data_IF_824093509815
#
_entry.id   IF_824093509815
#
_cell.length_a   1.000
_cell.length_b   1.000
_cell.length_c   1.000
_cell.angle_alpha   90.00
_cell.angle_beta   90.00
_cell.angle_gamma   90.00
#
_symmetry.space_group_name_H-M   'P 1'
#
loop_
_entity.id
_entity.type
_entity.pdbx_description
1 polymer ?
#
# COMPACT_ATOMS: atom_id res chain seq x y z
N UNK A 1 -2.09 14.56 12.21
CA UNK A 1 -3.03 13.14 12.36
C UNK A 1 -2.77 12.37 13.55
N UNK A 2 -3.81 11.91 14.62
CA UNK A 2 -3.83 11.02 15.25
C UNK A 2 -3.48 9.45 14.39
N UNK A 3 -2.73 8.43 14.92
CA UNK A 3 -2.09 7.63 14.46
C UNK A 3 -3.89 6.59 14.15
N UNK A 4 -4.25 6.24 15.22
CA UNK A 4 -5.72 5.69 15.26
C UNK A 4 -7.07 6.14 14.70
N UNK A 5 -6.63 7.68 13.97
CA UNK A 5 -7.71 7.92 13.26
C UNK A 5 -7.24 7.42 12.20
N UNK A 6 -6.06 7.53 11.35
CA UNK A 6 -5.75 7.08 10.11
C UNK A 6 -6.29 5.81 10.18
N UNK A 7 -5.50 4.93 11.17
CA UNK A 7 -5.82 3.51 11.35
C UNK A 7 -6.89 3.27 10.82
N UNK A 8 -7.98 4.08 11.87
CA UNK A 8 -9.57 3.64 11.27
C UNK A 8 -10.09 3.36 10.06
N UNK A 9 -9.62 5.13 9.72
CA UNK A 9 -9.72 5.38 7.97
C UNK A 9 -8.84 4.20 6.79
N UNK A 10 -8.14 4.02 6.89
CA UNK A 10 -7.57 2.79 6.43
C UNK A 10 -8.44 1.67 6.34
N UNK A 11 -8.66 1.09 7.46
CA UNK A 11 -9.44 0.25 7.50
C UNK A 11 -10.96 0.07 6.74
N UNK A 12 -11.59 1.26 6.63
CA UNK A 12 -13.05 1.34 5.79
C UNK A 12 -12.42 1.41 4.40
N UNK A 13 -11.34 2.31 3.67
CA UNK A 13 -10.98 1.97 2.59
C UNK A 13 -11.25 0.81 2.40
N UNK A 14 -10.45 -0.30 3.19
CA UNK A 14 -9.88 -1.27 2.42
C UNK A 14 -10.77 -2.14 2.38
N UNK A 15 -12.28 -2.01 3.96
CA UNK A 15 -13.32 -2.48 3.81
C UNK A 15 -14.00 -2.47 2.92
N UNK A 16 -14.15 -0.96 2.28
CA UNK A 16 -14.76 -0.21 1.12
C UNK A 16 -14.45 -1.18 -0.22
N UNK A 17 -13.36 -0.61 -0.59
CA UNK A 17 -12.79 -0.70 -1.90
C UNK A 17 -11.77 -2.41 -2.06
N UNK A 18 -11.91 -2.93 -0.76
CA UNK A 18 -11.56 -4.42 -0.71
C UNK A 18 -10.04 -4.08 -0.86
N UNK A 19 -9.22 -3.09 -1.68
CA UNK A 19 -7.48 -3.43 -1.53
C UNK A 19 -7.60 -2.16 -2.01
N UNK A 20 -6.23 -1.63 -1.28
CA UNK A 20 -5.32 -0.86 -1.04
C UNK A 20 -4.37 -0.59 -1.69
N UNK A 21 -3.46 0.33 -2.57
CA UNK A 21 -2.03 0.55 -2.48
C UNK A 21 -1.29 1.67 -1.45
N UNK A 22 -0.48 1.01 -1.22
CA UNK A 22 0.57 1.93 0.04
C UNK A 22 1.10 3.23 -0.46
N UNK A 23 0.88 3.27 -1.79
CA UNK A 23 1.01 4.49 -2.16
C UNK A 23 -0.18 5.91 -2.48
N UNK A 24 -1.20 5.28 -2.99
CA UNK A 24 -2.50 5.95 -2.88
C UNK A 24 -3.05 6.67 -1.64
N UNK A 25 -2.28 5.36 -0.50
CA UNK A 25 -3.08 6.20 1.05
C UNK A 25 -1.73 7.03 1.55
N UNK A 26 -0.86 6.45 1.25
CA UNK A 26 0.30 7.97 1.18
C UNK A 26 0.08 9.27 1.03
N UNK A 27 -0.49 9.31 -0.17
CA UNK A 27 -1.00 10.70 -0.76
C UNK A 27 -1.68 10.96 -0.37
N UNK A 28 -2.73 10.18 0.14
CA UNK A 28 -4.11 10.37 0.87
C UNK A 28 -3.97 11.26 2.20
N UNK A 29 -3.24 10.53 2.82
CA UNK A 29 -2.74 10.47 3.90
C UNK A 29 -1.45 11.54 4.36
N UNK A 30 -1.47 12.18 3.38
CA UNK A 30 0.06 13.27 3.12
C UNK A 30 0.80 12.70 3.87
N UNK A 31 1.37 11.33 3.95
CA UNK A 31 2.31 10.48 4.82
C UNK A 31 3.36 9.63 4.07
N UNK A 32 4.16 9.32 4.49
CA UNK A 32 5.28 8.83 3.82
C UNK A 32 4.33 7.34 3.82
N UNK A 33 5.10 6.38 2.72
CA UNK A 33 4.97 4.88 2.29
C UNK A 33 5.20 4.18 3.39
N UNK A 34 6.40 4.64 3.82
CA UNK A 34 7.06 3.69 5.02
C UNK A 34 5.90 3.80 6.06
N UNK A 35 5.57 4.84 6.65
CA UNK A 35 4.46 4.86 8.01
C UNK A 35 3.40 3.90 7.54
N UNK A 36 2.68 4.33 6.27
CA UNK A 36 1.59 3.59 5.90
C UNK A 36 1.82 1.89 5.51
N UNK A 37 2.82 1.33 5.57
CA UNK A 37 3.24 0.14 5.29
C UNK A 37 3.61 0.01 6.63
N UNK A 38 3.78 0.43 7.95
CA UNK A 38 3.80 -0.12 9.67
C UNK A 38 2.23 0.04 9.95
N UNK A 39 1.87 0.51 9.46
CA UNK A 39 0.21 0.87 9.83
C UNK A 39 -0.27 -0.51 9.40
N UNK A 40 0.20 -0.79 7.86
CA UNK A 40 -0.62 -2.20 7.44
C UNK A 40 0.00 -2.98 8.19
N UNK A 41 1.32 -3.29 8.40
CA UNK A 41 2.31 -4.27 9.27
C UNK A 41 1.35 -4.90 10.35
N UNK A 42 1.09 -3.42 11.49
CA UNK A 42 0.30 -3.73 12.39
C UNK A 42 -0.79 -4.37 12.33
N UNK A 43 -1.86 -4.19 11.38
CA UNK A 43 -3.09 -4.27 10.78
C UNK A 43 -3.06 -5.93 10.48
N UNK A 44 -2.43 -6.61 9.67
CA UNK A 44 -1.86 -7.95 9.19
C UNK A 44 -1.52 -8.77 10.47
N UNK A 45 -0.61 -8.50 11.58
CA UNK A 45 -0.07 -9.15 12.84
C UNK A 45 -1.91 -9.27 13.93
N UNK A 46 -2.63 -8.27 13.69
CA UNK A 46 -3.32 -8.07 14.06
C UNK A 46 -4.95 -8.41 14.10
N UNK A 47 -4.50 -8.72 12.62
CA UNK A 47 -6.72 -8.85 11.98
C UNK A 47 -6.48 -9.39 10.69
N UNK A 48 -7.48 -9.97 9.80
CA UNK A 48 -8.02 -10.07 8.29
C UNK A 48 -7.44 -9.17 7.55
N UNK A 49 -6.36 -8.98 7.35
CA UNK A 49 -5.86 -8.73 6.42
C UNK A 49 -4.48 -9.10 5.55
N UNK A 50 -4.70 -9.10 4.34
CA UNK A 50 -3.28 -9.71 3.49
C UNK A 50 -2.20 -8.55 3.00
N UNK A 51 -0.91 -8.60 3.60
CA UNK A 51 0.17 -7.19 2.87
C UNK A 51 0.68 -8.12 1.77
N UNK A 52 0.39 -7.09 0.62
CA UNK A 52 1.53 -7.37 -0.79
C UNK A 52 2.35 -5.90 -0.85
N UNK A 53 3.37 -6.71 -1.82
CA UNK A 53 4.34 -6.14 -2.04
C UNK A 53 4.81 -4.39 -2.12
N UNK A 54 3.39 -3.98 -2.23
CA UNK A 54 3.03 -2.39 -2.58
C UNK A 54 1.45 -2.11 -2.05
N UNK A 55 0.78 -2.88 -1.60
CA UNK A 55 -0.67 -2.94 -1.33
C UNK A 55 -0.97 -3.54 0.20
N UNK A 56 -2.64 -3.34 0.67
CA UNK A 56 -3.24 -4.34 1.17
C UNK A 56 -4.20 -5.00 0.46
N UNK A 57 -4.45 -6.47 0.65
CA UNK A 57 -5.84 -6.53 0.39
C UNK A 57 -6.48 -6.80 1.90
N UNK A 58 -8.31 -6.68 1.23
CA UNK A 58 -8.91 -7.52 2.72
C UNK A 58 -8.86 -9.27 2.62
N UNK A 59 -8.78 -9.49 3.75
CA UNK A 59 -8.96 -10.90 3.67
C UNK A 59 -9.73 -11.81 2.39
N UNK A 60 -11.04 -11.30 2.08
CA UNK A 60 -12.00 -11.78 1.51
C UNK A 60 -11.26 -11.64 0.56
N UNK A 61 -11.12 -10.46 -0.79
CA UNK A 61 -10.38 -10.05 -1.61
C UNK A 61 -8.71 -10.95 -1.80
N UNK A 62 -8.26 -11.05 -0.67
CA UNK A 62 -7.15 -12.20 -0.63
C UNK A 62 -7.32 -13.54 -1.49
N UNK A 63 -9.05 -13.98 -0.90
CA UNK A 63 -8.67 -15.41 -1.36
C UNK A 63 -8.83 -15.63 -3.01
N UNK A 64 -9.32 -14.56 -3.94
CA UNK A 64 -9.89 -14.16 -5.32
C UNK A 64 -8.50 -13.69 -5.78
N UNK A 65 -7.66 -13.55 -5.35
CA UNK A 65 -6.37 -12.63 -6.14
C UNK A 65 -6.10 -12.77 -7.52
N UNK A 66 -6.62 -11.14 -7.68
CA UNK A 66 -7.38 -10.31 -8.90
C UNK A 66 -5.67 -9.79 -9.30
N UNK A 67 -5.39 -10.36 -10.64
CA UNK A 67 -4.61 -9.86 -11.27
C UNK A 67 -4.00 -8.17 -11.55
N UNK A 68 -5.07 -7.55 -11.82
CA UNK A 68 -5.15 -6.22 -11.87
C UNK A 68 -3.88 -5.32 -10.87
N UNK A 69 -4.11 -6.03 -9.25
CA UNK A 69 -2.75 -5.08 -8.32
C UNK A 69 -1.65 -5.29 -8.79
N UNK A 70 -1.21 -6.39 -9.02
CA UNK A 70 -0.06 -6.63 -9.87
C UNK A 70 0.67 -5.82 -10.99
N UNK A 71 -0.37 -5.87 -11.88
CA UNK A 71 -0.29 -4.54 -13.05
C UNK A 71 0.09 -3.28 -12.17
N UNK A 72 -0.80 -2.86 -10.90
CA UNK A 72 -0.51 -1.87 -10.78
C UNK A 72 0.48 -1.15 -10.09
N UNK A 73 1.16 -2.07 -9.39
CA UNK A 73 2.66 -2.12 -8.89
C UNK A 73 3.70 -2.31 -9.66
N UNK A 74 3.94 -3.14 -10.72
CA UNK A 74 4.84 -2.66 -11.77
C UNK A 74 5.18 -1.52 -12.02
N UNK A 75 3.90 -0.52 -12.71
CA UNK A 75 4.05 0.73 -12.71
C UNK A 75 4.81 1.72 -12.17
N UNK A 76 4.63 1.28 -10.56
CA UNK A 76 5.03 2.32 -9.56
C UNK A 76 6.26 2.07 -9.37
N UNK A 77 6.91 0.66 -9.50
CA UNK A 77 8.39 0.41 -9.12
C UNK A 77 9.33 0.86 -10.48
N UNK A 78 9.10 1.79 -11.21
CA UNK A 78 9.83 2.45 -12.22
C UNK A 78 10.22 3.34 -12.26
N UNK A 79 9.81 4.27 -11.06
CA UNK A 79 9.96 5.40 -10.78
C UNK A 79 10.74 5.36 -9.11
N UNK A 80 11.51 4.83 -9.16
CA UNK A 80 12.77 5.28 -8.11
C UNK A 80 14.48 4.30 -8.50
N UNK A 81 14.77 5.02 -9.70
CA UNK A 81 15.84 4.14 -10.26
C UNK A 81 16.34 5.10 -11.31
N UNK A 82 15.86 6.54 -10.93
CA UNK A 82 16.50 7.42 -12.37
C UNK A 82 17.61 8.47 -11.14
N UNK A 83 18.25 7.78 -10.58
CA UNK A 83 19.67 9.19 -10.41
C UNK A 83 20.74 7.64 -9.79
N UNK A 84 21.37 7.31 -11.04
CA UNK A 84 22.35 8.00 -11.29
C UNK A 84 22.95 7.18 -12.98
N UNK A 85 23.06 7.42 -13.58
CA UNK A 85 23.58 6.68 -14.98
C UNK A 85 23.74 8.24 -15.26
N UNK A 86 24.97 9.12 -15.41
CA UNK A 86 25.09 9.92 -15.55
C UNK A 86 27.01 9.91 -15.24
N UNK A 87 27.76 9.83 -16.23
CA UNK A 87 28.20 10.34 -17.60
C UNK A 87 29.15 9.24 -17.95
N UNK A 88 29.61 9.23 -19.52
CA UNK A 88 30.43 8.56 -20.43
C UNK A 88 31.78 9.34 -20.94
N UNK A 89 32.58 8.84 -20.76
CA UNK A 89 33.68 9.55 -21.39
C UNK A 89 35.40 9.68 -20.28
#
# INVERSE_FOLDING_TARGET
>A
MLSEERQGAILEILRRDGRVLVVDLAKHFHTSVATIRKDLEIFHMKGPIHLTHGGALSVRESALEDPKLREKEKLHREEELQIAAGAPG
#
